data_IF_250502491105
#
_entry.id   IF_250502491105
#
_cell.length_a   1.000
_cell.length_b   1.000
_cell.length_c   1.000
_cell.angle_alpha   90.00
_cell.angle_beta   90.00
_cell.angle_gamma   90.00
#
_symmetry.space_group_name_H-M   'P 1'
#
loop_
_entity.id
_entity.type
_entity.pdbx_description
1 polymer ?
#
# COMPACT_ATOMS: atom_id res chain seq x y z
N UNK A 1 -7.91 2.69 2.10
CA UNK A 1 -6.82 1.91 1.68
C UNK A 1 -6.80 1.18 1.17
N UNK A 2 -6.21 1.02 -0.26
CA UNK A 2 -6.30 -0.67 -0.60
C UNK A 2 -4.87 -0.80 -0.37
N UNK A 3 -4.76 -2.70 -0.25
CA UNK A 3 -3.53 -3.58 -0.01
C UNK A 3 -3.59 -4.94 -0.32
N UNK A 4 -2.79 -5.53 -1.09
CA UNK A 4 -2.58 -7.14 -1.65
C UNK A 4 -2.19 -7.84 -0.54
N UNK A 5 -2.42 -8.72 -0.26
CA UNK A 5 -1.74 -9.46 0.85
C UNK A 5 -1.55 -11.16 -0.15
N UNK A 6 -0.70 -11.89 0.30
CA UNK A 6 -0.03 -13.41 0.10
C UNK A 6 -0.45 -14.20 1.13
N UNK A 7 -1.74 -14.62 1.48
CA UNK A 7 -2.05 -16.05 1.61
C UNK A 7 -1.93 -17.03 1.34
N UNK A 8 -1.54 -18.16 2.24
CA UNK A 8 -1.86 -19.62 1.79
C UNK A 8 -2.27 -20.42 2.41
N UNK A 9 -3.45 -21.53 1.86
CA UNK A 9 -4.38 -21.90 2.15
C UNK A 9 -4.55 -23.55 2.69
N UNK A 10 -2.53 -23.26 2.92
CA UNK A 10 -1.87 -24.56 3.79
C UNK A 10 -1.03 -24.16 5.32
N UNK A 11 -0.71 -25.01 5.52
CA UNK A 11 0.63 -24.76 6.63
C UNK A 11 2.24 -24.43 6.19
N UNK A 12 2.18 -24.42 4.70
CA UNK A 12 3.29 -24.27 3.99
C UNK A 12 3.01 -23.24 2.66
N UNK A 13 3.80 -21.90 2.82
CA UNK A 13 3.55 -21.19 1.78
C UNK A 13 3.84 -21.20 0.61
N UNK A 14 4.92 -22.02 -0.05
CA UNK A 14 5.33 -22.43 -1.06
C UNK A 14 4.39 -23.30 -2.35
N UNK A 15 3.22 -23.55 -2.02
CA UNK A 15 2.75 -24.30 -3.20
C UNK A 15 1.19 -23.80 -3.31
N UNK A 16 0.34 -22.99 -2.78
CA UNK A 16 -0.68 -22.91 -3.19
C UNK A 16 -0.81 -21.31 -2.37
N UNK A 17 -0.15 -20.69 -3.27
CA UNK A 17 -0.28 -19.03 -2.86
C UNK A 17 -1.28 -17.96 -3.51
N UNK A 18 -2.24 -17.74 -2.32
CA UNK A 18 -3.50 -16.46 -2.94
C UNK A 18 -3.07 -15.53 -2.72
N UNK A 19 -3.47 -14.37 -3.62
CA UNK A 19 -2.83 -13.47 -4.40
C UNK A 19 -4.05 -12.56 -3.67
N UNK A 20 -4.80 -11.99 -2.44
CA UNK A 20 -5.93 -11.50 -2.45
C UNK A 20 -6.17 -9.97 -1.68
N UNK A 21 -6.36 -9.47 -2.22
CA UNK A 21 -7.07 -7.58 -2.60
C UNK A 21 -8.28 -7.40 -1.45
N UNK A 22 -7.66 -6.62 -0.52
CA UNK A 22 -8.83 -5.82 0.54
C UNK A 22 -8.68 -4.15 0.24
N UNK A 23 -9.75 -4.19 0.65
CA UNK A 23 -9.68 -2.31 1.35
C UNK A 23 -10.59 -1.78 2.71
N UNK A 24 -10.21 -0.71 3.18
CA UNK A 24 -10.33 -0.50 3.89
C UNK A 24 -10.73 1.10 4.56
N UNK A 25 -11.65 1.38 5.23
CA UNK A 25 -11.98 3.15 5.20
C UNK A 25 -10.33 3.98 5.96
N UNK A 26 -10.29 4.99 4.99
CA UNK A 26 -8.65 5.68 5.37
C UNK A 26 -9.19 6.56 6.46
N UNK A 27 -9.64 7.33 6.70
CA UNK A 27 -10.53 8.10 7.42
C UNK A 27 -10.71 7.24 9.24
N UNK A 28 -10.46 5.84 8.87
CA UNK A 28 -11.05 5.33 10.35
C UNK A 28 -9.28 5.40 11.34
N UNK A 29 -9.85 5.35 12.32
CA UNK A 29 -8.82 5.76 13.65
C UNK A 29 -7.98 4.04 13.66
N UNK A 30 -6.48 4.10 14.11
CA UNK A 30 -5.88 2.58 13.64
C UNK A 30 -6.67 1.77 14.63
N UNK A 31 -7.17 1.70 15.65
CA UNK A 31 -7.70 0.49 16.49
C UNK A 31 -8.88 -0.09 15.61
N UNK A 32 -9.83 1.21 15.18
CA UNK A 32 -10.88 0.46 14.19
C UNK A 32 -10.71 -0.16 13.16
N UNK A 33 -9.66 0.19 12.21
CA UNK A 33 -9.15 0.07 10.68
C UNK A 33 -8.72 -1.37 10.84
N UNK A 34 -7.85 -1.38 12.24
CA UNK A 34 -7.28 -3.11 12.22
C UNK A 34 -8.52 -4.57 12.91
N UNK A 35 -9.86 -3.54 12.77
CA UNK A 35 -10.95 -4.63 13.31
C UNK A 35 -11.52 -5.22 11.96
N UNK A 36 -11.90 -6.38 11.75
CA UNK A 36 -12.18 -7.63 10.80
C UNK A 36 -13.66 -7.08 9.83
N UNK A 37 -14.13 -6.17 10.93
CA UNK A 37 -15.60 -5.52 9.96
C UNK A 37 -15.35 -4.18 9.17
N UNK A 38 -14.53 -3.55 9.26
CA UNK A 38 -13.34 -2.86 8.82
C UNK A 38 -12.72 -3.60 7.41
N UNK A 39 -12.51 -4.55 7.15
CA UNK A 39 -11.68 -4.99 6.24
C UNK A 39 -12.51 -5.50 5.24
N UNK A 40 -12.75 -5.18 4.23
CA UNK A 40 -13.80 -5.26 2.97
C UNK A 40 -12.74 -5.89 2.42
N UNK A 41 -12.92 -7.32 1.73
CA UNK A 41 -12.70 -8.03 0.77
C UNK A 41 -13.13 -8.08 -0.42
N UNK A 42 -11.99 -8.02 -1.42
CA UNK A 42 -12.67 -7.83 -3.03
C UNK A 42 -12.18 -8.89 -3.98
N UNK A 43 -11.17 -9.37 -3.89
CA UNK A 43 -10.71 -10.44 -5.00
C UNK A 43 -9.68 -11.25 -4.13
N UNK A 44 -10.09 -12.82 -5.00
CA UNK A 44 -8.49 -13.34 -4.37
C UNK A 44 -8.23 -14.31 -6.28
N UNK A 45 -6.86 -14.60 -5.88
CA UNK A 45 -6.52 -15.37 -7.64
C UNK A 45 -5.58 -16.34 -7.21
N UNK A 46 -5.65 -17.58 -7.51
CA UNK A 46 -4.20 -18.50 -7.20
C UNK A 46 -3.59 -18.52 -8.58
N UNK A 47 -4.09 -18.25 -9.61
CA UNK A 47 -3.07 -17.83 -11.00
C UNK A 47 -2.68 -16.36 -11.25
N UNK A 48 -3.30 -15.10 -10.87
CA UNK A 48 -2.87 -13.71 -10.56
C UNK A 48 -1.72 -13.33 -9.96
N UNK A 49 -0.90 -12.95 -10.22
CA UNK A 49 0.39 -12.11 -9.40
C UNK A 49 -0.88 -10.74 -8.97
N UNK A 50 0.09 -9.99 -8.19
CA UNK A 50 -0.82 -8.52 -7.69
C UNK A 50 -1.27 -7.55 -8.65
N UNK A 51 -0.05 -7.85 -9.77
CA UNK A 51 -0.18 -6.91 -10.59
C UNK A 51 -1.11 -7.31 -11.91
N UNK A 52 -1.62 -8.54 -11.94
CA UNK A 52 -2.40 -8.86 -12.84
C UNK A 52 -4.12 -8.49 -12.26
N UNK A 53 -4.17 -8.93 -11.03
CA UNK A 53 -5.16 -8.87 -10.61
C UNK A 53 -5.34 -7.50 -10.00
N UNK A 54 -4.24 -6.66 -10.19
CA UNK A 54 -4.87 -5.14 -10.02
C UNK A 54 -4.96 -4.26 -11.55
N UNK A 55 -4.89 -4.77 -12.74
CA UNK A 55 -5.10 -4.67 -13.62
C UNK A 55 -6.32 -4.44 -13.89
N UNK A 56 -7.25 -5.72 -13.69
CA UNK A 56 -8.84 -6.24 -13.50
C UNK A 56 -9.55 -5.14 -12.81
N UNK A 57 -8.83 -4.57 -11.39
CA UNK A 57 -9.09 -3.81 -10.58
C UNK A 57 -9.24 -2.52 -11.04
N UNK A 58 -8.51 -2.14 -11.86
CA UNK A 58 -8.31 -0.83 -12.01
C UNK A 58 -9.41 0.00 -12.50
N UNK A 59 -9.94 -0.90 -13.78
CA UNK A 59 -11.00 -0.09 -14.49
C UNK A 59 -12.09 0.06 -13.62
N UNK A 60 -12.24 -0.85 -12.26
CA UNK A 60 -13.95 -0.88 -12.08
C UNK A 60 -13.89 0.20 -10.67
N UNK A 61 -12.15 0.52 -9.82
CA UNK A 61 -12.03 1.30 -9.07
C UNK A 61 -12.14 2.68 -9.88
N UNK A 62 -11.82 3.02 -11.12
CA UNK A 62 -12.13 3.86 -11.64
C UNK A 62 -12.98 4.56 -12.15
N UNK A 63 -13.61 3.53 -12.46
CA UNK A 63 -15.59 3.51 -13.18
C UNK A 63 -16.30 4.23 -11.19
N UNK A 64 -15.55 3.58 -10.30
CA UNK A 64 -16.41 3.85 -8.90
C UNK A 64 -16.10 5.21 -8.34
N UNK A 65 -14.66 5.61 -8.62
CA UNK A 65 -14.16 7.47 -8.33
C UNK A 65 -14.45 8.27 -9.30
N UNK A 66 -15.10 7.63 -10.39
CA UNK A 66 -15.72 8.75 -11.14
C UNK A 66 -16.89 8.88 -11.65
N UNK A 67 -17.38 7.93 -11.65
CA UNK A 67 -19.25 7.71 -11.95
C UNK A 67 -19.89 7.18 -10.42
N UNK A 68 -19.55 6.48 -9.22
CA UNK A 68 -19.47 6.00 -8.44
C UNK A 68 -20.87 5.31 -8.73
N UNK A 69 -21.60 4.46 -7.32
CA UNK A 69 -22.52 3.93 -7.71
C UNK A 69 -23.53 4.36 -6.47
N UNK A 70 -24.65 3.89 -7.56
CA UNK A 70 -26.19 4.56 -6.57
C UNK A 70 -26.53 3.20 -5.83
N UNK A 71 -26.76 3.99 -4.25
CA UNK A 71 -27.25 2.96 -3.06
C UNK A 71 -28.44 3.72 -2.18
N UNK A 72 -28.90 2.97 -1.52
CA UNK A 72 -29.72 3.59 -0.57
C UNK A 72 -29.60 3.88 0.99
N UNK A 73 -29.67 4.72 1.56
CA UNK A 73 -28.94 4.97 2.77
C UNK A 73 -30.05 4.31 3.60
N UNK A 74 -29.56 3.55 4.98
CA UNK A 74 -30.09 2.89 5.57
C UNK A 74 -31.12 3.76 6.73
N UNK A 75 -30.45 4.79 7.21
CA UNK A 75 -30.67 5.31 8.05
C UNK A 75 -32.00 6.90 7.26
N UNK A 76 -31.67 7.45 6.49
CA UNK A 76 -32.59 8.65 5.99
C UNK A 76 -33.11 7.92 4.65
N UNK A 77 -33.34 6.76 4.30
CA UNK A 77 -34.01 5.92 3.58
C UNK A 77 -33.80 6.66 2.30
N UNK A 78 -33.31 7.59 1.74
CA UNK A 78 -32.98 8.23 0.36
C UNK A 78 -31.99 7.88 -0.63
N UNK A 79 -31.88 8.12 -1.37
CA UNK A 79 -30.93 7.64 -2.81
C UNK A 79 -29.60 8.88 -2.82
N UNK A 80 -28.70 7.74 -2.22
CA UNK A 80 -27.21 8.41 -2.32
C UNK A 80 -26.29 8.08 -3.62
N UNK A 81 -25.21 8.64 -4.04
CA UNK A 81 -24.13 8.71 -4.57
C UNK A 81 -23.06 8.04 -3.79
N UNK A 82 -22.41 6.76 -4.14
CA UNK A 82 -21.27 6.23 -3.23
C UNK A 82 -20.20 6.26 -3.57
N UNK A 83 -19.20 7.17 -3.78
CA UNK A 83 -17.55 6.97 -4.63
C UNK A 83 -16.75 6.36 -3.48
N UNK A 84 -16.05 5.67 -4.00
CA UNK A 84 -14.92 5.27 -3.76
C UNK A 84 -13.29 5.43 -4.71
N UNK A 85 -12.78 6.22 -4.04
CA UNK A 85 -11.41 6.62 -4.09
C UNK A 85 -10.43 6.13 -3.66
N UNK A 86 -9.53 5.61 -4.27
CA UNK A 86 -8.20 4.65 -3.21
C UNK A 86 -7.33 5.71 -2.93
N UNK A 87 -6.99 6.03 -1.98
CA UNK A 87 -5.97 7.36 -1.13
C UNK A 87 -4.71 6.94 -1.31
N UNK A 88 -4.72 5.97 -1.02
CA UNK A 88 -2.94 4.77 -1.29
C UNK A 88 -3.04 3.37 -1.08
N UNK A 89 -1.78 2.87 -2.12
CA UNK A 89 -1.81 1.24 -1.85
C UNK A 89 -0.76 0.88 -0.56
N UNK A 90 -1.02 0.33 0.27
CA UNK A 90 -0.60 -0.23 1.62
C UNK A 90 -0.07 -1.49 1.44
N UNK A 91 1.20 -1.75 2.40
CA UNK A 91 2.15 -2.95 1.84
C UNK A 91 3.08 -2.85 2.26
N UNK A 92 4.22 -3.89 3.08
CA UNK A 92 5.29 -3.95 3.59
C UNK A 92 5.95 -3.75 1.97
N UNK A 93 7.74 -3.30 2.25
CA UNK A 93 8.59 -3.03 1.38
C UNK A 93 8.74 -4.12 0.25
N UNK A 94 8.65 -5.14 0.45
CA UNK A 94 8.69 -5.89 -0.87
C UNK A 94 7.27 -5.96 -1.78
N UNK A 95 5.73 -5.48 -1.21
CA UNK A 95 4.77 -5.78 -1.81
C UNK A 95 4.82 -3.97 -2.76
N UNK A 96 4.86 -3.06 -1.99
CA UNK A 96 5.24 -1.61 -2.55
C UNK A 96 5.95 -1.71 -4.03
N UNK A 97 7.21 -2.50 -3.70
CA UNK A 97 8.46 -2.62 -4.55
C UNK A 97 7.75 -3.53 -6.25
N UNK A 98 6.84 -4.90 -5.61
CA UNK A 98 5.95 -5.05 -6.54
C UNK A 98 4.80 -4.33 -7.55
N UNK A 99 4.00 -3.94 -6.69
CA UNK A 99 3.08 -2.90 -7.37
C UNK A 99 3.90 -1.52 -8.50
N UNK A 100 4.80 -1.09 -7.09
CA UNK A 100 5.25 0.15 -8.22
C UNK A 100 6.14 -0.19 -9.29
N UNK A 101 6.54 -1.18 -9.52
CA UNK A 101 7.83 -1.72 -10.49
C UNK A 101 8.94 -1.28 -10.11
N UNK A 102 9.37 -0.91 -8.85
CA UNK A 102 10.83 -0.48 -8.27
C UNK A 102 11.49 -1.47 -7.46
N UNK A 103 12.89 -1.57 -7.57
CA UNK A 103 13.85 -2.11 -6.50
C UNK A 103 13.35 -2.16 -5.03
N UNK A 104 13.21 -3.25 -4.74
CA UNK A 104 13.22 -2.99 -2.97
C UNK A 104 14.02 -2.28 -2.31
N UNK A 105 13.13 -1.43 -1.15
CA UNK A 105 14.13 -0.51 -0.48
C UNK A 105 15.50 -0.87 0.07
N UNK A 106 15.47 -2.68 0.23
CA UNK A 106 16.73 -2.92 1.17
C UNK A 106 17.70 -3.30 0.07
N UNK A 107 17.64 -3.42 -1.21
CA UNK A 107 18.22 -3.58 -2.10
C UNK A 107 19.16 -1.99 -2.99
N UNK A 108 18.00 -1.58 -3.24
CA UNK A 108 18.62 -0.38 -3.89
C UNK A 108 18.88 0.60 -3.22
N UNK A 109 19.79 1.30 -4.19
CA UNK A 109 20.70 2.29 -3.98
C UNK A 109 20.26 3.88 -3.88
N UNK A 110 19.03 3.96 -4.41
CA UNK A 110 18.37 5.04 -4.63
C UNK A 110 17.12 4.50 -4.09
N UNK A 111 16.67 3.94 -2.65
CA UNK A 111 15.23 3.62 -2.03
C UNK A 111 14.05 4.06 -1.85
N UNK A 112 14.29 5.80 -2.09
CA UNK A 112 12.84 6.49 -1.91
C UNK A 112 12.67 7.30 -3.87
N UNK A 113 11.50 7.50 -4.01
CA UNK A 113 11.08 7.94 -5.44
C UNK A 113 10.71 9.47 -5.31
N UNK A 114 10.52 9.76 -4.21
CA UNK A 114 9.66 11.09 -3.91
C UNK A 114 11.26 11.74 -3.14
N UNK A 115 12.29 11.61 -2.82
CA UNK A 115 13.30 12.52 -2.57
C UNK A 115 14.50 11.91 -2.88
N UNK A 116 15.98 12.66 -2.76
CA UNK A 116 16.95 12.74 -3.43
C UNK A 116 18.07 11.58 -2.18
N UNK A 117 17.36 10.79 -1.77
CA UNK A 117 17.85 9.88 -0.86
C UNK A 117 18.90 8.79 -1.06
N UNK A 118 20.06 8.40 -1.36
CA UNK A 118 21.02 7.51 -2.22
C UNK A 118 22.49 7.13 -1.60
N UNK A 119 22.65 6.01 -1.74
CA UNK A 119 23.68 5.68 -1.48
C UNK A 119 24.93 5.06 -2.85
N UNK A 120 26.11 5.26 -2.89
CA UNK A 120 27.09 4.33 -4.13
C UNK A 120 26.78 3.23 -4.06
N UNK A 121 27.27 2.60 -2.62
CA UNK A 121 27.13 1.13 -2.59
C UNK A 121 26.17 0.24 -1.38
N UNK A 122 25.67 -0.17 -1.08
CA UNK A 122 24.97 -0.94 -0.52
C UNK A 122 25.30 -0.78 0.98
N UNK A 123 26.78 -1.12 1.48
CA UNK A 123 27.25 -1.25 2.45
C UNK A 123 26.70 0.44 3.19
N UNK A 124 26.87 1.22 2.70
CA UNK A 124 27.50 2.90 3.01
C UNK A 124 25.75 2.79 3.82
N UNK A 125 24.72 2.27 3.71
CA UNK A 125 23.26 2.11 3.90
C UNK A 125 23.37 1.98 5.86
N UNK A 126 24.25 1.22 5.97
CA UNK A 126 24.68 1.41 7.71
C UNK A 126 25.20 2.37 8.50
N UNK A 127 25.64 3.30 7.70
CA UNK A 127 26.27 4.53 8.12
C UNK A 127 25.86 5.51 8.87
N UNK A 128 25.96 6.08 10.29
CA UNK A 128 25.28 7.04 10.73
C UNK A 128 24.40 8.40 9.76
N UNK A 129 25.77 8.73 8.85
CA UNK A 129 24.63 9.89 8.06
C UNK A 129 23.68 8.99 6.78
N UNK A 130 23.78 8.18 6.63
CA UNK A 130 22.67 7.45 5.52
C UNK A 130 21.26 7.56 6.06
N UNK A 131 21.77 7.17 7.35
CA UNK A 131 20.81 6.02 8.86
C UNK A 131 19.93 8.45 9.14
N UNK A 132 20.50 9.25 9.55
CA UNK A 132 20.47 10.70 10.23
C UNK A 132 19.81 11.00 8.52
N UNK A 133 20.02 11.05 7.45
CA UNK A 133 19.63 11.65 6.33
C UNK A 133 18.13 10.38 5.98
N UNK A 134 18.09 9.24 6.13
CA UNK A 134 16.66 8.89 6.16
C UNK A 134 15.60 9.07 7.59
N UNK A 135 15.84 9.11 8.56
CA UNK A 135 14.98 9.90 9.57
C UNK A 135 14.80 11.12 9.15
N UNK A 136 15.55 11.74 8.74
CA UNK A 136 15.62 13.15 8.74
C UNK A 136 16.51 14.11 10.15
N UNK A 137 17.53 13.48 10.28
CA UNK A 137 18.24 14.23 11.66
C UNK A 137 19.48 14.70 11.39
N UNK A 138 20.01 15.00 12.24
CA UNK A 138 21.34 15.77 11.43
C UNK A 138 22.35 15.15 12.65
N UNK A 139 23.58 15.04 12.58
CA UNK A 139 25.06 14.76 13.85
C UNK A 139 24.55 14.59 14.82
N UNK A 140 23.67 15.81 15.37
CA UNK A 140 23.98 16.62 16.57
C UNK A 140 22.08 15.57 16.87
N UNK A 141 21.52 14.85 16.58
CA UNK A 141 20.20 14.84 16.64
C UNK A 141 19.09 15.81 16.45
N UNK A 142 19.34 16.72 15.55
CA UNK A 142 18.14 17.95 15.71
C UNK A 142 17.41 17.59 14.03
N UNK A 143 15.96 17.64 14.26
CA UNK A 143 15.65 17.48 12.65
C UNK A 143 16.01 17.96 11.70
N UNK A 144 16.58 17.95 10.35
CA UNK A 144 16.63 18.57 9.57
C UNK A 144 15.42 19.07 8.72
N UNK A 145 15.51 20.17 8.58
CA UNK A 145 14.58 20.53 7.25
C UNK A 145 14.52 19.57 5.94
N UNK A 146 13.61 19.15 5.87
CA UNK A 146 13.79 18.24 4.46
C UNK A 146 12.96 19.34 2.84
N UNK A 147 13.98 19.43 2.42
CA UNK A 147 13.49 20.38 1.17
C UNK A 147 12.62 19.36 0.97
N UNK A 148 11.14 20.28 0.47
CA UNK A 148 10.34 19.54 -0.10
C UNK A 148 10.38 19.47 -2.07
#
# INVERSE_FOLDING_TARGET
MLYSDDTSGNISKKWNKHMSFYCNLAGLPPKMTNQEYNIHFISTSNAATALESADSLVDELCVSATKGFKAIDCESNEKVLVMVVILCHMGDSPMHAEITNTMNPATALAPCRVCDLHVDKKENKRTSKYVGDFVGVDENGDQKKIPL
#
